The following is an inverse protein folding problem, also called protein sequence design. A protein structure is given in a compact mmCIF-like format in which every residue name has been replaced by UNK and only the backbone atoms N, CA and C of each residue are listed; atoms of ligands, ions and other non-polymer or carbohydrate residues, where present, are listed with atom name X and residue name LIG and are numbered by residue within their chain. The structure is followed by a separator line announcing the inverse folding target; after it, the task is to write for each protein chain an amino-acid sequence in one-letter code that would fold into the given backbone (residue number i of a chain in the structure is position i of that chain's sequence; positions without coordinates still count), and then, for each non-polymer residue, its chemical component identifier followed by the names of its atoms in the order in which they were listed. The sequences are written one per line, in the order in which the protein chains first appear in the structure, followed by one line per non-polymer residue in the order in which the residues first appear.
data_IF_002479894757
#
_entry.id   IF_002479894757
#
_cell.length_a   1.000
_cell.length_b   1.000
_cell.length_c   1.000
_cell.angle_alpha   90.00
_cell.angle_beta   90.00
_cell.angle_gamma   90.00
#
_symmetry.space_group_name_H-M   'P 1'
#
loop_
_entity.id
_entity.type
_entity.pdbx_description
1 polymer ?
#
# COMPACT_ATOMS: atom_id res chain seq x y z
N UNK A 1 -3.00 -3.68 12.90
CA UNK A 1 -2.87 -4.33 11.56
C UNK A 1 -4.29 -3.66 11.24
N UNK A 2 -5.43 -3.56 11.95
CA UNK A 2 -6.83 -3.06 11.86
C UNK A 2 -6.77 -1.72 11.67
N UNK A 3 -6.01 -0.27 11.61
CA UNK A 3 -5.57 0.95 11.12
C UNK A 3 -4.97 0.78 10.04
N UNK A 4 -4.22 -0.16 9.27
CA UNK A 4 -4.01 -0.33 7.84
C UNK A 4 -5.30 -0.20 6.99
N UNK A 5 -6.14 -1.19 7.27
CA UNK A 5 -7.36 -1.28 6.81
C UNK A 5 -8.49 -0.45 6.85
N UNK A 6 -8.16 0.22 7.81
CA UNK A 6 -9.63 1.15 7.92
C UNK A 6 -8.90 2.67 7.03
N UNK A 7 -7.65 2.48 7.36
CA UNK A 7 -7.00 3.71 6.78
C UNK A 7 -7.35 3.76 4.88
N UNK A 8 -7.00 2.33 4.34
CA UNK A 8 -6.43 2.08 2.92
C UNK A 8 -8.19 1.97 2.44
N UNK A 9 -9.43 1.86 2.90
CA UNK A 9 -10.85 1.89 2.67
C UNK A 9 -11.04 3.25 2.85
N UNK A 10 -10.44 4.01 3.10
CA UNK A 10 -10.88 5.24 3.09
C UNK A 10 -9.76 6.26 2.13
N UNK A 11 -9.45 5.73 1.12
CA UNK A 11 -8.35 6.17 -0.02
C UNK A 11 -9.48 7.10 -0.70
N UNK A 12 -9.06 8.19 -0.97
CA UNK A 12 -9.39 8.77 -2.41
C UNK A 12 -9.15 8.25 -3.81
N UNK A 13 -9.66 8.32 -4.67
CA UNK A 13 -8.89 8.18 -6.12
C UNK A 13 -7.80 8.93 -6.26
N UNK A 14 -6.80 8.89 -6.35
CA UNK A 14 -5.40 8.89 -6.76
C UNK A 14 -4.54 9.47 -5.42
N UNK A 15 -4.86 8.62 -4.58
CA UNK A 15 -4.13 8.64 -3.12
C UNK A 15 -3.90 7.22 -2.88
N UNK A 16 -2.26 7.38 -2.24
CA UNK A 16 -1.90 5.91 -1.96
C UNK A 16 -1.50 5.92 -0.09
N UNK A 17 -1.61 4.44 0.36
CA UNK A 17 -1.29 4.85 1.98
C UNK A 17 0.17 4.26 1.95
N UNK A 18 1.36 4.53 1.98
CA UNK A 18 2.59 4.45 2.39
C UNK A 18 2.76 3.86 3.51
N UNK A 19 3.36 2.28 3.87
CA UNK A 19 3.34 1.64 5.01
C UNK A 19 4.91 1.62 5.38
N UNK A 20 5.23 2.11 6.16
CA UNK A 20 6.92 2.14 6.51
C UNK A 20 7.05 1.09 7.89
N UNK A 21 7.51 0.28 7.24
CA UNK A 21 7.35 -1.44 8.62
C UNK A 21 8.94 -1.67 7.92
N UNK A 22 9.37 -3.01 9.55
CA UNK A 22 10.41 -2.81 9.55
C UNK A 22 10.73 -4.57 8.88
N UNK A 23 9.69 -4.97 8.62
CA UNK A 23 9.22 -6.45 8.45
C UNK A 23 7.73 -6.91 7.60
N UNK A 24 8.22 -7.72 6.59
CA UNK A 24 7.10 -7.65 5.87
C UNK A 24 5.66 -8.47 5.99
N UNK A 25 4.36 -7.49 6.23
CA UNK A 25 3.39 -8.15 7.16
C UNK A 25 2.97 -8.81 5.95
N UNK A 26 3.44 -10.20 5.60
CA UNK A 26 2.58 -11.44 4.93
C UNK A 26 1.12 -11.75 4.98
N UNK A 27 0.48 -11.74 6.20
CA UNK A 27 -0.63 -11.84 6.35
C UNK A 27 -1.89 -10.70 5.50
N UNK A 28 -1.15 -9.79 5.21
CA UNK A 28 -1.45 -8.59 4.73
C UNK A 28 -2.35 -8.08 3.10
N UNK A 29 -1.14 -9.06 2.44
CA UNK A 29 -1.01 -9.34 1.05
C UNK A 29 -2.47 -10.09 0.61
N UNK A 30 -2.83 -10.99 0.97
CA UNK A 30 -4.02 -12.03 0.67
C UNK A 30 -5.58 -11.10 0.85
N UNK A 31 -5.20 -10.19 1.94
CA UNK A 31 -6.60 -9.25 2.08
C UNK A 31 -6.77 -8.08 1.02
N UNK A 32 -5.30 -7.06 0.98
CA UNK A 32 -4.92 -6.36 0.04
C UNK A 32 -6.09 -7.24 -1.64
N UNK A 33 -5.48 -8.13 -1.79
CA UNK A 33 -5.97 -8.78 -3.27
C UNK A 33 -7.30 -9.00 -3.24
N UNK A 34 -8.13 -9.30 -2.28
CA UNK A 34 -9.50 -9.99 -1.66
C UNK A 34 -9.96 -8.42 -2.19
N UNK A 35 -9.69 -7.52 -1.39
CA UNK A 35 -10.58 -5.96 -1.63
C UNK A 35 -9.95 -5.23 -2.53
N UNK A 36 -9.32 -5.70 -3.96
CA UNK A 36 -9.00 -5.34 -5.34
C UNK A 36 -8.19 -3.88 -4.78
N UNK A 37 -7.20 -4.31 -3.54
CA UNK A 37 -5.85 -3.11 -3.59
C UNK A 37 -4.88 -3.74 -4.05
N UNK A 38 -3.65 -3.32 -4.85
CA UNK A 38 -2.18 -3.16 -5.55
C UNK A 38 -1.50 -2.96 -4.78
N UNK A 39 -0.24 -3.52 -4.33
CA UNK A 39 0.57 -2.75 -3.43
C UNK A 39 2.09 -3.23 -4.18
N UNK A 40 2.87 -2.20 -3.90
CA UNK A 40 4.59 -2.19 -4.21
C UNK A 40 5.44 -2.08 -2.75
N UNK A 41 6.46 -3.89 -2.63
CA UNK A 41 7.24 -3.77 -1.33
C UNK A 41 8.81 -2.84 -2.24
N UNK A 42 9.06 -1.84 -1.29
CA UNK A 42 10.35 -1.02 -2.10
C UNK A 42 11.26 -1.24 -0.80
N UNK A 43 12.31 -1.55 -0.78
CA UNK A 43 13.05 -1.18 0.47
C UNK A 43 13.75 0.27 0.20
N UNK A 44 13.44 0.40 1.56
CA UNK A 44 13.44 2.34 2.04
C UNK A 44 14.90 2.97 2.52
N UNK A 45 15.01 3.90 2.63
CA UNK A 45 15.80 4.83 2.91
C UNK A 45 15.96 4.80 4.89
N UNK A 46 14.63 4.87 5.19
CA UNK A 46 14.31 5.40 6.66
C UNK A 46 13.66 3.91 7.12
N UNK A 47 13.18 3.15 6.65
CA UNK A 47 12.97 1.66 7.05
C UNK A 47 13.35 0.79 6.23
N UNK A 48 13.35 -0.71 6.87
CA UNK A 48 14.01 -1.74 5.53
C UNK A 48 13.29 -2.05 4.72
N UNK A 49 11.42 -2.18 4.91
CA UNK A 49 10.54 -2.46 4.03
C UNK A 49 9.31 -1.21 3.85
N UNK A 50 9.09 -0.87 2.62
CA UNK A 50 8.10 0.29 2.60
C UNK A 50 7.53 -0.20 1.82
N UNK A 51 5.89 -0.08 2.02
CA UNK A 51 4.75 -0.85 1.14
C UNK A 51 3.85 0.07 0.99
N UNK A 52 3.79 0.55 -0.29
CA UNK A 52 3.13 1.86 -1.35
C UNK A 52 1.65 0.78 -1.21
N UNK A 53 0.37 0.92 -0.58
CA UNK A 53 -0.69 0.50 -1.47
C UNK A 53 -2.00 1.10 -2.17
N UNK A 54 -2.32 0.90 -3.14
CA UNK A 54 -3.23 1.95 -3.42
C UNK A 54 -4.54 0.87 -3.95
N UNK A 55 -5.48 1.80 -4.75
CA UNK A 55 -6.82 1.11 -5.18
C UNK A 55 -6.26 0.41 -6.65
N UNK A 56 -6.03 -1.21 -6.68
CA UNK A 56 -5.97 -1.94 -8.03
C UNK A 56 -6.94 -1.53 -9.30
N UNK A 57 -7.44 -0.33 -9.52
CA UNK A 57 -8.33 -0.08 -10.38
C UNK A 57 -7.82 1.89 -10.70
N UNK A 58 -7.00 2.36 -9.62
CA UNK A 58 -6.43 3.41 -9.75
C UNK A 58 -5.37 3.48 -10.10
N UNK A 59 -4.90 4.10 -11.69
CA UNK A 59 -3.78 3.97 -12.54
C UNK A 59 -3.13 5.68 -12.54
N UNK A 60 -3.55 6.74 -11.47
CA UNK A 60 -3.19 7.63 -11.16
C UNK A 60 -2.26 7.26 -9.80
N UNK A 61 -2.94 7.06 -8.79
CA UNK A 61 -2.16 6.22 -7.58
C UNK A 61 -0.96 5.30 -8.10
N UNK A 62 -1.57 4.34 -9.02
CA UNK A 62 -0.06 3.57 -9.27
C UNK A 62 0.89 4.50 -9.62
N UNK A 63 0.99 5.14 -10.67
CA UNK A 63 1.59 6.26 -10.97
C UNK A 63 2.36 6.92 -9.91
N UNK A 64 1.45 7.77 -9.22
CA UNK A 64 2.52 8.39 -8.16
C UNK A 64 3.24 7.81 -7.29
N UNK A 65 2.51 6.37 -6.68
CA UNK A 65 3.44 5.51 -5.62
C UNK A 65 4.73 5.14 -6.37
N UNK A 66 4.74 4.74 -7.79
CA UNK A 66 6.10 4.39 -8.61
C UNK A 66 7.10 5.85 -8.57
N UNK A 67 6.58 6.80 -8.53
CA UNK A 67 7.81 7.65 -8.66
C UNK A 67 7.84 8.28 -7.60
N UNK A 68 7.55 7.95 -6.32
CA UNK A 68 7.98 8.53 -5.03
C UNK A 68 9.01 7.03 -4.57
#
# INVERSE_FOLDING_TARGET
MERILSTIGDLQSGEYLRVLHRMEPHPLYPILTREGFAWLTQPGREVPVEISIWRSNDTEAEATARNH
#
